data_IF_540580142058
#
_entry.id   IF_540580142058
#
_cell.length_a   1.000
_cell.length_b   1.000
_cell.length_c   1.000
_cell.angle_alpha   90.00
_cell.angle_beta   90.00
_cell.angle_gamma   90.00
#
_symmetry.space_group_name_H-M   'P 1'
#
loop_
_entity.id
_entity.type
_entity.pdbx_description
1 polymer ?
#
# COMPACT_ATOMS: atom_id res chain seq x y z
N UNK A 1 24.81 32.82 -26.11
CA UNK A 1 25.25 31.55 -24.56
C UNK A 1 25.39 32.55 -23.18
N UNK A 2 23.88 32.18 -22.95
CA UNK A 2 23.06 31.97 -21.56
C UNK A 2 22.46 31.16 -20.52
N UNK A 3 23.28 30.30 -20.07
CA UNK A 3 23.15 29.09 -19.06
C UNK A 3 22.65 29.42 -17.80
N UNK A 4 20.99 29.23 -17.95
CA UNK A 4 20.35 29.59 -16.54
C UNK A 4 20.61 28.20 -15.55
N UNK A 5 21.28 28.20 -14.55
CA UNK A 5 21.44 27.23 -13.28
C UNK A 5 20.01 26.24 -13.18
N UNK A 6 19.51 25.07 -12.82
CA UNK A 6 18.65 25.05 -12.69
C UNK A 6 18.77 24.41 -10.88
N UNK A 7 18.15 24.60 -9.95
CA UNK A 7 17.91 24.64 -8.60
C UNK A 7 17.72 22.84 -7.96
N UNK A 8 19.03 22.43 -7.90
CA UNK A 8 18.11 21.36 -6.58
C UNK A 8 18.00 21.53 -5.91
N UNK A 9 16.61 20.83 -5.64
CA UNK A 9 15.99 21.21 -4.31
C UNK A 9 16.68 20.14 -3.53
N UNK A 10 16.81 20.29 -2.20
CA UNK A 10 17.54 19.42 -1.23
C UNK A 10 16.26 18.71 -1.03
N UNK A 11 16.29 17.11 -0.59
CA UNK A 11 15.68 16.46 0.06
C UNK A 11 15.77 16.32 1.52
N UNK A 12 15.00 17.47 2.46
CA UNK A 12 15.00 16.88 3.21
C UNK A 12 15.12 15.67 4.20
N UNK A 13 16.42 15.03 4.53
CA UNK A 13 16.09 13.67 5.31
C UNK A 13 15.16 13.48 6.47
N UNK A 14 14.24 12.92 6.35
CA UNK A 14 13.47 12.68 7.59
C UNK A 14 14.23 12.18 8.45
N UNK A 15 14.19 12.82 10.13
CA UNK A 15 14.98 12.41 10.86
C UNK A 15 14.33 10.51 11.56
N UNK A 16 15.01 9.58 11.36
CA UNK A 16 15.02 8.43 11.99
C UNK A 16 15.24 8.58 13.52
N UNK A 17 13.86 8.05 14.13
CA UNK A 17 13.80 8.47 15.53
C UNK A 17 13.98 6.98 15.77
N UNK A 18 14.33 6.38 17.10
CA UNK A 18 14.80 5.27 17.07
C UNK A 18 13.79 4.33 17.25
N UNK A 19 13.78 3.18 16.33
CA UNK A 19 12.77 2.02 16.08
C UNK A 19 12.42 1.24 17.65
N UNK A 20 11.19 2.27 18.54
CA UNK A 20 10.47 1.32 19.62
C UNK A 20 9.45 0.59 19.03
N UNK A 21 9.64 -0.52 19.93
CA UNK A 21 8.44 -2.05 19.79
C UNK A 21 7.27 -1.89 18.67
N UNK A 22 7.74 -2.19 17.49
CA UNK A 22 6.86 -2.17 16.50
C UNK A 22 6.82 -0.99 15.86
N UNK A 23 8.39 -0.57 14.65
CA UNK A 23 8.25 0.32 13.80
C UNK A 23 7.11 0.46 13.02
N UNK A 24 6.41 1.39 12.57
CA UNK A 24 5.36 1.68 11.97
C UNK A 24 5.46 0.73 10.34
N UNK A 25 6.44 0.39 10.20
CA UNK A 25 6.39 -0.39 8.71
C UNK A 25 6.29 -1.79 9.26
N UNK A 26 6.77 -1.83 10.54
CA UNK A 26 6.39 -3.84 11.17
C UNK A 26 4.70 -3.59 11.01
N UNK A 27 3.96 -2.45 11.78
CA UNK A 27 2.71 -2.54 11.73
C UNK A 27 1.56 -2.64 10.55
N UNK A 28 2.34 -1.91 9.56
CA UNK A 28 1.87 -2.17 7.77
C UNK A 28 2.29 -3.45 7.29
N UNK A 29 3.21 -4.34 7.64
CA UNK A 29 3.74 -6.02 7.38
C UNK A 29 2.79 -6.63 8.09
N UNK A 30 2.43 -6.38 9.63
CA UNK A 30 1.41 -7.00 10.01
C UNK A 30 0.10 -7.04 9.58
N UNK A 31 -0.11 -5.71 9.09
CA UNK A 31 -1.58 -5.00 8.81
C UNK A 31 -2.01 -6.14 7.27
N UNK A 32 -1.02 -5.99 6.52
CA UNK A 32 -0.40 -6.41 5.14
C UNK A 32 -0.97 -8.09 4.92
N UNK A 33 -0.66 -9.27 6.25
CA UNK A 33 -0.34 -10.21 6.82
C UNK A 33 -2.12 -10.85 7.54
N UNK A 34 -2.52 -9.82 7.67
CA UNK A 34 -4.23 -9.49 8.36
C UNK A 34 -5.30 -9.71 7.26
N UNK A 35 -4.34 -9.03 6.29
CA UNK A 35 -5.29 -8.63 5.17
C UNK A 35 -5.42 -9.81 3.81
N UNK A 36 -4.44 -10.28 3.72
CA UNK A 36 -3.82 -12.30 3.11
C UNK A 36 -4.66 -12.60 3.28
N UNK A 37 -5.68 -13.47 3.63
CA UNK A 37 -6.34 -14.41 3.86
C UNK A 37 -7.82 -14.05 3.30
N UNK A 38 -8.29 -12.23 3.20
CA UNK A 38 -8.98 -12.37 1.89
C UNK A 38 -8.68 -11.75 0.69
N UNK A 39 -7.75 -11.61 0.08
CA UNK A 39 -6.77 -11.93 -1.10
C UNK A 39 -6.73 -13.32 -1.40
N UNK A 40 -6.44 -14.60 -0.73
CA UNK A 40 -6.55 -16.26 -0.65
C UNK A 40 -8.21 -16.17 -1.08
N UNK A 41 -9.30 -15.80 -0.70
CA UNK A 41 -10.42 -15.78 -0.87
C UNK A 41 -10.96 -15.41 -2.23
N UNK A 42 -10.29 -14.54 -2.79
CA UNK A 42 -10.83 -14.02 -3.81
C UNK A 42 -11.54 -13.17 -3.24
N UNK A 43 -11.85 -12.12 -1.96
CA UNK A 43 -12.66 -11.27 -1.31
C UNK A 43 -12.20 -9.89 -2.25
N UNK A 44 -12.74 -9.03 -2.11
CA UNK A 44 -12.37 -7.68 -2.37
C UNK A 44 -12.03 -7.02 -0.76
N UNK A 45 -11.30 -6.23 -0.18
CA UNK A 45 -10.77 -5.80 0.71
C UNK A 45 -11.45 -4.14 0.43
N UNK A 46 -12.27 -3.87 1.48
CA UNK A 46 -13.24 -2.39 1.03
C UNK A 46 -12.57 -1.31 2.46
N UNK A 47 -12.62 -0.39 2.31
CA UNK A 47 -12.36 1.01 2.60
C UNK A 47 -12.69 0.09 4.71
N UNK A 48 -13.79 -0.31 5.06
CA UNK A 48 -14.25 -0.87 6.28
C UNK A 48 -13.34 -1.86 6.83
N UNK A 49 -12.97 -2.83 5.92
CA UNK A 49 -12.11 -3.61 6.04
C UNK A 49 -10.63 -3.40 6.72
N UNK A 50 -10.11 -1.88 5.51
CA UNK A 50 -9.01 -1.45 6.12
C UNK A 50 -8.59 -0.69 7.45
N UNK A 51 -10.19 0.36 7.74
CA UNK A 51 -9.85 1.05 8.70
C UNK A 51 -10.10 -0.20 10.02
N UNK A 52 -10.45 -1.19 9.83
CA UNK A 52 -10.94 -2.30 10.94
C UNK A 52 -9.29 -2.85 11.57
N UNK A 53 -8.50 -3.19 10.46
CA UNK A 53 -7.43 -3.90 10.57
C UNK A 53 -6.32 -2.97 11.05
N UNK A 54 -6.49 -1.96 10.08
CA UNK A 54 -5.46 -0.90 11.21
C UNK A 54 -6.09 -0.10 12.15
N UNK A 55 -6.95 0.34 12.65
CA UNK A 55 -7.35 0.75 13.87
C UNK A 55 -6.82 -0.50 15.43
N UNK A 56 -7.22 -2.04 14.66
CA UNK A 56 -6.64 -3.14 15.45
C UNK A 56 -4.97 -3.02 15.98
N UNK A 57 -4.16 -2.55 15.25
CA UNK A 57 -3.02 -3.18 14.63
C UNK A 57 -2.10 -2.03 15.04
N UNK A 58 -2.54 -0.49 14.88
CA UNK A 58 -1.80 0.73 15.48
C UNK A 58 -2.71 1.20 16.91
N UNK A 59 -4.28 0.84 16.88
CA UNK A 59 -4.25 0.83 18.39
C UNK A 59 -5.06 2.21 18.52
N UNK A 60 -5.99 2.45 17.69
CA UNK A 60 -6.44 3.96 17.65
C UNK A 60 -6.84 4.62 16.00
N UNK A 61 -7.90 5.21 15.90
CA UNK A 61 -8.44 5.54 14.51
C UNK A 61 -7.50 6.52 13.87
N UNK A 62 -7.78 6.83 12.54
CA UNK A 62 -6.97 7.69 11.43
C UNK A 62 -7.54 9.28 12.54
N UNK A 63 -9.00 9.55 12.75
CA UNK A 63 -9.07 10.36 13.08
C UNK A 63 -8.40 11.07 14.34
N UNK A 64 -8.07 9.81 15.21
CA UNK A 64 -7.34 10.29 16.38
C UNK A 64 -5.46 10.51 15.99
N UNK A 65 -5.39 10.08 14.42
CA UNK A 65 -3.75 10.31 14.23
C UNK A 65 -2.82 9.27 14.26
N UNK A 66 -3.46 8.01 14.63
CA UNK A 66 -2.58 7.14 14.79
C UNK A 66 -2.33 6.23 13.60
N UNK A 67 -2.58 6.40 12.34
CA UNK A 67 -2.29 6.20 10.58
C UNK A 67 -2.99 7.26 9.79
N UNK A 68 -2.97 6.92 8.77
CA UNK A 68 -3.64 7.51 8.02
C UNK A 68 -4.17 7.05 6.29
N UNK A 69 -5.10 7.39 5.79
CA UNK A 69 -5.49 6.96 4.56
C UNK A 69 -4.30 6.00 3.57
N UNK A 70 -3.18 7.01 3.95
CA UNK A 70 -2.11 6.58 3.03
C UNK A 70 -1.70 5.13 3.66
N UNK A 71 -1.47 4.53 4.91
CA UNK A 71 -0.90 3.82 5.57
C UNK A 71 -2.13 2.73 5.56
N UNK A 72 -3.52 2.89 4.97
CA UNK A 72 -4.39 1.91 4.79
C UNK A 72 -4.10 1.08 3.67
N UNK A 73 -3.56 1.96 2.40
CA UNK A 73 -3.27 1.29 1.21
C UNK A 73 -1.55 0.83 1.15
N UNK A 74 -0.64 1.48 2.04
CA UNK A 74 0.44 0.77 2.00
C UNK A 74 0.31 -0.86 2.65
N UNK A 75 -0.86 -1.09 4.04
CA UNK A 75 -0.97 -2.33 4.12
C UNK A 75 -1.70 -3.37 2.57
N UNK A 76 -2.34 -2.62 1.71
CA UNK A 76 -3.25 -3.43 1.21
C UNK A 76 -2.10 -3.57 -0.03
N UNK A 77 -1.11 -2.69 -0.46
CA UNK A 77 -0.28 -3.08 -1.24
C UNK A 77 0.84 -4.18 -0.51
N UNK A 78 0.99 -3.98 0.02
CA UNK A 78 1.81 -5.14 1.16
C UNK A 78 1.18 -6.83 1.40
N UNK A 79 0.10 -6.51 1.25
CA UNK A 79 -0.71 -7.99 1.12
C UNK A 79 -1.06 -8.74 -0.27
N UNK A 80 -0.90 -7.63 -1.01
CA UNK A 80 -0.48 -7.97 -2.40
C UNK A 80 0.94 -8.44 -2.53
N UNK A 81 1.60 -8.34 -2.47
CA UNK A 81 3.47 -8.44 -2.21
C UNK A 81 3.28 -9.81 -1.93
N UNK A 82 2.55 -9.96 -0.55
CA UNK A 82 2.65 -11.10 0.07
C UNK A 82 1.96 -12.29 -0.64
N UNK A 83 0.85 -12.03 -1.40
CA UNK A 83 -0.41 -12.90 -1.81
C UNK A 83 1.20 -13.54 -3.21
N UNK A 84 1.44 -12.23 -4.02
CA UNK A 84 2.55 -12.53 -5.00
C UNK A 84 3.60 -13.43 -4.88
N UNK A 85 4.48 -13.38 -3.73
CA UNK A 85 5.55 -13.93 -2.55
C UNK A 85 5.27 -15.68 -2.81
N UNK A 86 4.05 -15.87 -2.44
CA UNK A 86 3.12 -16.90 -2.06
C UNK A 86 2.34 -18.17 -2.71
N UNK A 87 1.96 -16.87 -4.01
CA UNK A 87 1.72 -17.93 -5.04
C UNK A 87 1.61 -17.58 -6.89
N UNK A 88 3.30 -16.47 -6.39
CA UNK A 88 3.48 -16.23 -8.05
C UNK A 88 4.57 -17.29 -8.48
N UNK A 89 5.17 -18.12 -8.11
CA UNK A 89 5.76 -19.35 -9.17
C UNK A 89 4.26 -20.32 -9.13
N UNK A 90 3.25 -20.34 -8.78
CA UNK A 90 2.28 -21.61 -9.50
C UNK A 90 1.51 -20.22 -10.27
N UNK A 91 1.65 -18.84 -10.41
CA UNK A 91 0.97 -18.10 -11.16
C UNK A 91 2.09 -18.19 -12.85
N UNK A 92 3.04 -18.17 -12.12
CA UNK A 92 4.27 -18.54 -13.61
C UNK A 92 4.44 -19.58 -14.08
N UNK A 93 4.18 -20.91 -13.21
CA UNK A 93 4.35 -21.96 -14.06
C UNK A 93 3.27 -22.13 -14.94
N UNK A 94 1.83 -21.85 -15.06
CA UNK A 94 1.42 -21.41 -16.24
C UNK A 94 1.73 -20.88 -17.50
N UNK A 95 2.95 -21.31 -17.73
CA UNK A 95 3.77 -20.81 -18.93
C UNK A 95 2.80 -20.72 -20.45
N UNK A 96 2.19 -21.90 -20.24
CA UNK A 96 1.26 -22.10 -21.73
C UNK A 96 0.08 -21.34 -21.73
N UNK A 97 -0.60 -20.22 -20.45
CA UNK A 97 -1.76 -19.70 -20.61
C UNK A 97 -1.61 -18.09 -20.22
N UNK A 98 -0.79 -17.51 -20.92
CA UNK A 98 -0.34 -16.13 -20.47
C UNK A 98 -1.28 -15.13 -20.02
N UNK A 99 -2.23 -15.58 -21.30
CA UNK A 99 -3.31 -14.50 -20.91
C UNK A 99 -4.33 -14.75 -19.60
N UNK A 100 -4.48 -16.28 -19.45
CA UNK A 100 -5.02 -16.48 -17.82
C UNK A 100 -4.61 -16.06 -16.91
N UNK A 101 -3.29 -15.94 -16.76
CA UNK A 101 -2.06 -15.22 -15.96
C UNK A 101 -2.36 -13.99 -16.06
N UNK A 102 -2.56 -13.11 -17.06
CA UNK A 102 -2.79 -11.61 -16.57
C UNK A 102 -4.03 -11.63 -16.09
N UNK A 103 -4.94 -12.53 -16.71
CA UNK A 103 -6.34 -12.34 -16.49
C UNK A 103 -6.50 -12.71 -14.62
N UNK A 104 -5.91 -13.25 -14.19
CA UNK A 104 -6.18 -13.81 -12.37
C UNK A 104 -4.96 -12.26 -12.04
N UNK A 105 -4.10 -11.54 -12.39
CA UNK A 105 -3.31 -10.45 -11.60
C UNK A 105 -4.12 -9.81 -11.63
N UNK A 106 -5.21 -8.96 -12.82
CA UNK A 106 -6.29 -8.19 -13.33
C UNK A 106 -6.82 -8.20 -12.23
N UNK A 107 -7.85 -9.45 -11.46
CA UNK A 107 -8.68 -9.63 -10.53
C UNK A 107 -7.67 -9.55 -9.02
N UNK A 108 -7.04 -10.04 -9.03
CA UNK A 108 -6.26 -9.38 -7.50
C UNK A 108 -6.41 -8.00 -7.33
N UNK A 109 -5.45 -7.44 -8.51
CA UNK A 109 -5.32 -6.25 -8.77
C UNK A 109 -6.45 -5.30 -8.46
N UNK A 110 -7.87 -5.71 -8.94
CA UNK A 110 -8.93 -5.34 -8.75
C UNK A 110 -9.77 -5.90 -7.17
N UNK A 111 -9.15 -6.30 -6.42
CA UNK A 111 -9.78 -6.55 -5.12
C UNK A 111 -9.52 -5.62 -3.89
N UNK A 112 -8.56 -4.53 -4.32
CA UNK A 112 -8.03 -3.49 -3.50
C UNK A 112 -8.72 -2.20 -3.91
N UNK A 113 -8.59 -1.11 -2.91
CA UNK A 113 -9.07 0.09 -3.18
C UNK A 113 -8.32 0.86 -4.14
N UNK A 114 -8.88 1.32 -5.17
CA UNK A 114 -7.65 2.20 -6.05
C UNK A 114 -7.64 3.43 -5.39
N UNK A 115 -6.29 3.33 -5.63
CA UNK A 115 -5.61 4.91 -4.81
C UNK A 115 -6.71 5.70 -5.35
N UNK A 116 -7.09 6.57 -4.84
CA UNK A 116 -8.15 7.95 -5.68
C UNK A 116 -6.74 8.91 -5.43
N UNK A 117 -6.16 9.06 -6.10
CA UNK A 117 -4.74 9.81 -6.17
C UNK A 117 -5.85 11.14 -6.90
N UNK A 118 -6.07 12.16 -5.61
CA UNK A 118 -6.32 13.58 -5.94
C UNK A 118 -5.24 13.84 -4.60
N UNK A 119 -3.74 13.78 -4.84
CA UNK A 119 -2.76 15.06 -4.24
C UNK A 119 -3.73 16.00 -4.36
N UNK A 120 -4.31 17.26 -3.26
CA UNK A 120 -4.05 18.30 -3.52
C UNK A 120 -3.36 19.25 -4.29
N UNK A 121 -3.85 19.20 -5.82
CA UNK A 121 -3.29 20.80 -6.14
C UNK A 121 -2.76 21.65 -5.57
N UNK A 122 -1.76 22.14 -4.86
CA UNK A 122 -1.37 22.86 -4.47
C UNK A 122 -1.56 24.26 -5.30
N UNK A 123 -2.58 24.65 -5.74
CA UNK A 123 -2.77 25.86 -6.62
C UNK A 123 -3.49 26.75 -5.91
N UNK A 124 -2.33 27.74 -6.03
CA UNK A 124 -2.69 29.17 -6.26
C UNK A 124 -4.04 29.66 -5.00
N UNK A 125 -3.29 30.11 -3.81
CA UNK A 125 -4.01 31.12 -3.17
C UNK A 125 -3.09 32.64 -3.05
N UNK A 126 -3.13 33.65 -4.09
CA UNK A 126 -2.38 35.01 -3.73
C UNK A 126 -1.36 35.19 -3.85
#
# INVERSE_FOLDING_TARGET
MNIVPSRVANATTASLAPADSTSRAGKLVRSGHALLPSLERGQPIGAADLRTVLMNIFGGSDAEGFWSWKDAYEAAEVAQVLFLRKFGAAITARANAPQATLAMLTKVAGLIPTHTRRSPDRGDCG
#
